data_IF_929216016110
#
_entry.id   IF_929216016110
#
_cell.length_a   1.000
_cell.length_b   1.000
_cell.length_c   1.000
_cell.angle_alpha   90.00
_cell.angle_beta   90.00
_cell.angle_gamma   90.00
#
_symmetry.space_group_name_H-M   'P 1'
#
loop_
_entity.id
_entity.type
_entity.pdbx_description
1 polymer ?
#
# COMPACT_ATOMS: atom_id res chain seq x y z
N UNK A 1 17.64 10.67 -20.51
CA UNK A 1 18.46 9.82 -19.06
C UNK A 1 19.66 10.34 -19.63
N UNK A 2 20.25 9.78 -20.69
CA UNK A 2 21.56 9.98 -20.64
C UNK A 2 22.66 11.15 -20.63
N UNK A 3 22.05 12.40 -20.26
CA UNK A 3 22.76 13.69 -20.04
C UNK A 3 22.63 13.66 -18.43
N UNK A 4 21.87 13.18 -17.87
CA UNK A 4 21.63 12.62 -16.15
C UNK A 4 23.18 11.54 -15.54
N UNK A 5 23.30 10.80 -16.75
CA UNK A 5 24.20 9.89 -15.65
C UNK A 5 25.90 10.33 -16.13
N UNK A 6 25.87 11.26 -17.12
CA UNK A 6 27.87 11.77 -17.77
C UNK A 6 27.70 12.71 -16.50
N UNK A 7 27.27 13.30 -15.93
CA UNK A 7 27.98 14.93 -16.02
C UNK A 7 27.75 14.81 -14.07
N UNK A 8 28.41 14.05 -13.33
CA UNK A 8 28.81 13.96 -12.23
C UNK A 8 29.49 12.72 -11.38
N UNK A 9 31.11 12.87 -11.24
CA UNK A 9 31.66 11.92 -10.78
C UNK A 9 31.20 11.61 -9.44
N UNK A 10 30.12 11.07 -8.59
CA UNK A 10 29.49 10.28 -7.91
C UNK A 10 28.58 9.07 -7.79
N UNK A 11 28.43 7.84 -7.10
CA UNK A 11 27.79 7.42 -7.43
C UNK A 11 26.28 7.20 -7.10
N UNK A 12 25.64 7.46 -7.51
CA UNK A 12 23.93 7.28 -8.00
C UNK A 12 22.76 6.59 -7.91
N UNK A 13 21.77 6.14 -7.57
CA UNK A 13 20.73 5.86 -7.52
C UNK A 13 19.35 6.08 -7.70
N UNK A 14 18.64 5.84 -8.60
CA UNK A 14 17.80 6.26 -9.20
C UNK A 14 16.43 5.38 -9.11
N UNK A 15 15.51 5.76 -8.28
CA UNK A 15 14.28 4.78 -8.41
C UNK A 15 13.05 5.61 -9.29
N UNK A 16 12.54 4.60 -10.38
CA UNK A 16 11.32 4.69 -10.96
C UNK A 16 10.13 3.94 -10.58
N UNK A 17 8.64 4.80 -10.54
CA UNK A 17 7.97 3.92 -10.12
C UNK A 17 6.82 3.81 -11.13
N UNK A 18 6.07 2.81 -11.51
CA UNK A 18 4.79 2.79 -12.55
C UNK A 18 3.52 2.03 -12.00
N UNK A 19 2.87 2.38 -12.62
CA UNK A 19 1.13 1.39 -12.47
C UNK A 19 1.01 0.56 -13.91
N UNK A 20 2.16 1.02 -14.45
CA UNK A 20 1.68 0.76 -15.84
C UNK A 20 2.95 0.35 -16.43
N UNK A 21 3.61 -0.45 -16.54
CA UNK A 21 5.04 -1.32 -17.29
C UNK A 21 4.95 -1.56 -18.52
N UNK A 22 3.84 -1.82 -19.34
CA UNK A 22 3.70 -2.10 -20.80
C UNK A 22 3.42 -0.60 -21.60
N UNK A 23 3.23 0.04 -20.56
CA UNK A 23 3.27 2.04 -21.42
C UNK A 23 5.19 2.83 -21.43
N UNK A 24 5.91 1.63 -20.77
CA UNK A 24 7.38 2.02 -20.48
C UNK A 24 7.93 1.90 -22.20
N UNK A 25 8.62 2.61 -22.81
CA UNK A 25 9.44 2.48 -23.97
C UNK A 25 10.33 1.39 -24.08
N UNK A 26 10.17 0.73 -24.27
CA UNK A 26 11.11 -0.76 -24.08
C UNK A 26 12.57 -0.07 -24.21
N UNK A 27 12.73 0.97 -24.96
CA UNK A 27 14.26 1.35 -25.16
C UNK A 27 14.78 1.72 -23.49
N UNK A 28 13.72 2.55 -22.65
CA UNK A 28 13.82 2.70 -21.36
C UNK A 28 14.68 1.45 -20.36
N UNK A 29 13.99 -0.05 -20.11
CA UNK A 29 14.00 -1.33 -19.55
C UNK A 29 15.05 -2.12 -20.01
N UNK A 30 15.89 -0.95 -21.33
CA UNK A 30 17.16 -1.82 -21.61
C UNK A 30 18.46 -1.66 -20.33
N UNK A 31 19.67 -2.51 -20.33
CA UNK A 31 20.00 -2.64 -19.34
C UNK A 31 21.10 -1.54 -19.68
N UNK A 32 21.70 -0.79 -18.76
CA UNK A 32 22.59 0.71 -18.35
C UNK A 32 21.41 1.68 -18.57
N UNK A 33 20.32 1.72 -18.52
CA UNK A 33 19.14 2.42 -17.70
C UNK A 33 18.28 2.07 -16.65
N UNK A 34 17.53 0.84 -16.47
CA UNK A 34 16.80 0.23 -15.69
C UNK A 34 17.49 -0.79 -15.25
N UNK A 35 17.94 -1.27 -14.47
CA UNK A 35 18.77 -2.33 -14.60
C UNK A 35 18.13 -3.34 -13.97
N UNK A 36 17.51 -3.10 -12.66
CA UNK A 36 16.58 -3.70 -11.71
C UNK A 36 14.38 -3.44 -11.55
N UNK A 37 14.47 -4.58 -12.02
CA UNK A 37 12.98 -4.20 -11.98
C UNK A 37 11.96 -5.19 -10.89
N UNK A 38 11.37 -4.56 -10.03
CA UNK A 38 11.14 -4.94 -8.72
C UNK A 38 9.30 -4.97 -9.10
N UNK A 39 8.46 -6.19 -9.05
CA UNK A 39 7.36 -5.65 -8.98
C UNK A 39 6.36 -5.38 -7.70
N UNK A 40 5.67 -4.51 -7.16
CA UNK A 40 5.06 -4.71 -5.84
C UNK A 40 4.00 -4.95 -5.95
N UNK A 41 3.71 -6.43 -5.62
CA UNK A 41 2.59 -7.11 -5.81
C UNK A 41 1.64 -7.15 -4.90
N UNK A 42 -0.01 -7.23 -4.58
CA UNK A 42 -1.41 -7.10 -3.88
C UNK A 42 -0.20 -7.66 -2.40
N UNK A 43 -0.98 -7.58 -1.25
CA UNK A 43 -0.47 -7.99 -0.21
C UNK A 43 -0.74 -9.41 0.21
N UNK A 44 0.12 -10.29 0.19
CA UNK A 44 0.09 -12.02 0.37
C UNK A 44 -0.33 -11.87 2.36
N UNK A 45 -0.75 -13.25 2.69
CA UNK A 45 -0.92 -13.43 3.77
C UNK A 45 0.26 -13.64 4.81
N UNK A 46 2.07 -13.92 4.14
CA UNK A 46 3.09 -13.51 4.37
C UNK A 46 3.66 -12.03 4.79
N UNK A 47 3.28 -11.19 3.94
CA UNK A 47 3.56 -9.68 3.88
C UNK A 47 2.27 -9.40 5.18
N UNK A 48 1.13 -9.29 5.52
CA UNK A 48 0.72 -9.41 6.31
C UNK A 48 0.84 -9.64 7.58
N UNK A 49 1.40 -10.88 8.06
CA UNK A 49 2.30 -11.35 9.41
C UNK A 49 3.40 -10.80 9.38
N UNK A 50 4.34 -10.67 8.75
CA UNK A 50 5.12 -9.66 8.90
C UNK A 50 4.49 -8.47 9.70
N UNK A 51 3.44 -7.37 8.56
CA UNK A 51 3.20 -6.45 9.07
C UNK A 51 2.50 -6.13 10.98
N UNK A 52 1.65 -7.31 10.77
CA UNK A 52 1.26 -7.65 12.13
C UNK A 52 2.02 -7.67 13.37
N UNK A 53 3.34 -8.80 12.81
CA UNK A 53 4.43 -8.99 14.14
C UNK A 53 5.28 -7.36 14.30
N UNK A 54 5.16 -6.24 13.21
CA UNK A 54 5.71 -5.45 13.41
C UNK A 54 5.07 -4.26 13.76
N UNK A 55 3.97 -4.56 13.13
CA UNK A 55 2.58 -2.96 13.86
C UNK A 55 1.98 -3.39 15.18
N UNK A 56 1.86 -4.83 15.70
CA UNK A 56 1.07 -5.49 16.57
C UNK A 56 2.03 -6.52 17.64
N UNK A 57 3.23 -6.45 17.17
CA UNK A 57 3.75 -7.52 17.68
C UNK A 57 3.27 -9.03 18.19
N UNK A 58 2.09 -9.29 17.08
CA UNK A 58 1.62 -10.95 17.16
C UNK A 58 2.65 -11.73 16.06
N UNK A 59 2.47 -12.75 16.67
CA UNK A 59 3.01 -13.93 15.63
C UNK A 59 1.77 -14.77 15.47
N UNK A 60 0.64 -14.92 15.82
CA UNK A 60 -0.52 -15.61 15.81
C UNK A 60 -1.88 -15.19 16.65
N UNK A 61 -2.77 -15.29 16.06
CA UNK A 61 -4.01 -14.75 16.17
C UNK A 61 -5.35 -15.51 15.87
N UNK A 62 -6.03 -15.79 16.49
CA UNK A 62 -7.40 -16.18 15.99
C UNK A 62 -7.97 -15.78 15.03
N UNK A 63 -8.00 -14.95 14.37
CA UNK A 63 -8.31 -14.38 13.28
C UNK A 63 -7.56 -14.08 12.12
N UNK A 64 -6.40 -14.65 12.17
CA UNK A 64 -5.48 -14.93 11.10
C UNK A 64 -6.43 -15.92 9.89
N UNK A 65 -6.48 -16.90 10.02
CA UNK A 65 -7.14 -17.54 9.25
C UNK A 65 -8.55 -16.89 8.30
N UNK A 66 -8.83 -16.17 9.36
CA UNK A 66 -9.99 -15.52 8.24
C UNK A 66 -9.60 -14.46 7.95
N UNK A 67 -8.61 -13.66 8.41
CA UNK A 67 -7.56 -12.55 7.39
C UNK A 67 -7.23 -13.35 6.01
N UNK A 68 -6.30 -14.49 6.51
CA UNK A 68 -5.76 -14.83 4.89
C UNK A 68 -6.91 -15.51 4.11
N UNK A 69 -8.15 -15.85 4.47
CA UNK A 69 -9.00 -16.36 3.45
C UNK A 69 -9.39 -15.38 2.99
N UNK A 70 -9.66 -14.04 3.34
CA UNK A 70 -10.24 -12.74 3.14
C UNK A 70 -8.66 -11.78 2.03
N UNK A 71 -8.26 -12.19 2.02
CA UNK A 71 -6.73 -11.53 1.47
C UNK A 71 -6.31 -12.66 0.40
N UNK A 72 -6.66 -13.90 0.00
CA UNK A 72 -6.97 -14.71 -1.41
C UNK A 72 -8.01 -14.09 -2.15
N UNK A 73 -9.11 -13.52 -1.65
CA UNK A 73 -10.23 -13.44 -2.48
C UNK A 73 -10.19 -11.83 -2.48
N UNK A 74 -9.47 -10.86 -2.10
CA UNK A 74 -9.16 -9.63 -2.41
C UNK A 74 -8.05 -9.11 -3.01
N UNK A 75 -8.20 -7.69 -3.95
CA UNK A 75 -6.78 -7.91 -4.22
C UNK A 75 -6.64 -5.88 -3.51
N UNK A 76 -5.99 -6.21 -2.65
CA UNK A 76 -5.46 -5.01 -1.72
C UNK A 76 -3.59 -5.08 -1.38
N UNK A 77 -3.61 -3.63 -1.24
CA UNK A 77 -2.59 -3.20 -1.26
C UNK A 77 -1.64 -3.67 -0.17
N UNK A 78 -0.40 -3.48 -0.12
CA UNK A 78 0.45 -3.78 1.54
C UNK A 78 0.29 -2.43 2.32
N UNK A 79 0.29 -1.15 1.42
CA UNK A 79 -0.15 0.01 1.99
C UNK A 79 -1.41 0.40 2.57
N UNK A 80 -2.69 -0.39 1.95
CA UNK A 80 -3.68 -0.25 2.46
C UNK A 80 -3.58 -1.26 3.98
N UNK A 81 -2.94 -2.25 4.06
CA UNK A 81 -3.35 -3.54 4.80
C UNK A 81 -2.29 -2.84 6.00
N UNK A 82 -1.64 -2.09 5.91
CA UNK A 82 -0.65 -1.57 6.66
C UNK A 82 -1.55 -0.29 7.69
N UNK A 83 -1.74 0.68 6.74
CA UNK A 83 -2.89 1.41 7.47
C UNK A 83 -3.89 0.68 8.19
N UNK A 84 -4.17 -0.36 8.18
CA UNK A 84 -5.74 -0.86 9.20
C UNK A 84 -5.03 -1.38 10.06
N UNK A 85 -3.70 -2.00 10.20
CA UNK A 85 -3.17 -2.30 11.06
C UNK A 85 -2.32 -1.40 12.31
N UNK A 86 -1.97 -0.23 11.91
CA UNK A 86 -1.75 0.83 12.37
C UNK A 86 -2.60 1.42 13.18
N UNK A 87 -2.19 1.44 14.81
CA UNK A 87 -3.31 1.71 16.03
C UNK A 87 -3.54 3.28 16.04
N UNK A 88 -4.73 3.66 15.65
CA UNK A 88 -4.88 4.96 15.48
C UNK A 88 -5.12 5.60 17.08
N UNK A 89 -4.75 5.17 18.14
CA UNK A 89 -4.82 5.51 19.39
C UNK A 89 -4.22 4.52 20.30
N UNK A 90 -3.54 5.08 21.29
CA UNK A 90 -2.73 3.71 22.15
C UNK A 90 -4.03 2.77 23.05
N UNK A 91 -5.19 3.25 22.94
CA UNK A 91 -6.45 2.70 23.72
C UNK A 91 -6.55 1.26 22.81
N UNK A 92 -6.57 1.42 21.29
CA UNK A 92 -7.47 0.19 20.26
C UNK A 92 -5.82 -1.05 20.47
N UNK A 93 -6.45 -1.76 20.44
CA UNK A 93 -5.98 -3.07 20.79
C UNK A 93 -5.90 -4.02 19.74
N UNK A 94 -4.80 -4.78 19.29
CA UNK A 94 -4.95 -5.40 18.31
C UNK A 94 -5.84 -6.23 17.74
N UNK A 95 -6.75 -6.58 18.40
CA UNK A 95 -7.84 -7.10 18.27
C UNK A 95 -9.06 -6.83 17.49
N UNK A 96 -9.37 -5.31 17.28
CA UNK A 96 -9.36 -3.94 17.01
C UNK A 96 -9.27 -3.66 15.50
N UNK A 97 -7.69 -3.56 15.36
CA UNK A 97 -6.90 -3.45 14.33
C UNK A 97 -7.35 -4.50 13.32
N UNK A 98 -7.33 -5.90 13.64
CA UNK A 98 -7.82 -6.89 13.08
C UNK A 98 -9.11 -6.99 12.70
N UNK A 99 -10.32 -6.04 13.47
CA UNK A 99 -11.55 -6.57 12.80
C UNK A 99 -12.00 -5.32 11.44
N UNK A 100 -10.77 -4.13 11.79
CA UNK A 100 -10.91 -2.97 10.62
C UNK A 100 -10.21 -3.59 9.69
N UNK A 101 -9.29 -4.54 9.84
CA UNK A 101 -8.95 -4.73 8.70
C UNK A 101 -9.75 -5.67 7.79
N UNK A 102 -10.18 -6.60 8.45
CA UNK A 102 -11.25 -7.63 7.93
C UNK A 102 -12.71 -6.79 7.39
N UNK A 103 -13.05 -5.74 8.05
CA UNK A 103 -14.08 -4.99 7.28
C UNK A 103 -13.36 -4.09 6.15
N UNK A 104 -12.24 -3.84 5.89
CA UNK A 104 -11.42 -3.32 4.67
C UNK A 104 -11.65 -4.37 3.97
N UNK A 105 -11.15 -5.70 3.78
CA UNK A 105 -11.37 -6.76 3.08
C UNK A 105 -12.55 -7.20 2.55
N UNK A 106 -13.79 -7.17 3.39
CA UNK A 106 -14.77 -7.31 2.90
C UNK A 106 -15.26 -6.07 2.33
N UNK A 107 -15.12 -4.95 2.22
CA UNK A 107 -15.33 -3.82 1.34
C UNK A 107 -14.89 -3.72 0.27
N UNK A 108 -13.74 -4.36 0.20
CA UNK A 108 -13.10 -4.36 -1.32
C UNK A 108 -13.54 -5.45 -1.94
N UNK A 109 -13.70 -6.57 -0.93
CA UNK A 109 -14.79 -8.07 -2.16
C UNK A 109 -15.63 -7.50 -2.81
N UNK A 110 -16.36 -6.82 -2.08
CA UNK A 110 -18.18 -6.25 -2.26
C UNK A 110 -18.01 -4.99 -3.46
N UNK A 111 -16.69 -4.29 -3.21
CA UNK A 111 -16.76 -3.68 -4.44
C UNK A 111 -16.05 -3.89 -5.92
N UNK A 112 -15.24 -4.85 -5.82
CA UNK A 112 -14.62 -6.02 -6.86
C UNK A 112 -16.10 -7.00 -7.68
N UNK A 113 -16.84 -7.31 -6.64
CA UNK A 113 -18.22 -8.50 -7.10
C UNK A 113 -19.30 -7.11 -8.07
N UNK A 114 -19.76 -5.93 -7.25
CA UNK A 114 -20.10 -4.60 -8.31
C UNK A 114 -19.43 -4.30 -9.08
N UNK A 115 -18.30 -3.79 -9.40
CA UNK A 115 -17.34 -3.74 -10.57
C UNK A 115 -17.52 -4.80 -11.92
N UNK A 116 -17.78 -6.24 -11.36
CA UNK A 116 -17.52 -7.25 -11.99
C UNK A 116 -19.30 -7.48 -12.71
N UNK A 117 -20.09 -6.74 -11.85
CA UNK A 117 -21.75 -6.56 -12.45
C UNK A 117 -21.93 -5.65 -13.34
N UNK A 118 -21.12 -4.62 -12.97
CA UNK A 118 -21.07 -2.79 -13.94
C UNK A 118 -20.43 -3.17 -14.96
N UNK A 119 -19.68 -3.65 -15.40
CA UNK A 119 -18.99 -3.89 -16.89
C UNK A 119 -19.79 -4.00 -17.84
N UNK A 120 -21.16 -3.45 -17.64
CA UNK A 120 -22.07 -2.94 -18.70
C UNK A 120 -22.74 -1.60 -18.01
N UNK A 121 -22.29 -0.49 -17.97
CA UNK A 121 -22.77 0.82 -17.74
C UNK A 121 -22.17 1.88 -17.26
N UNK A 122 -21.31 2.64 -17.88
CA UNK A 122 -20.41 3.83 -17.57
C UNK A 122 -21.09 5.15 -16.62
N UNK A 123 -20.61 5.37 -15.58
CA UNK A 123 -19.80 6.65 -15.67
C UNK A 123 -20.41 7.45 -14.73
N UNK A 124 -19.49 8.31 -14.45
CA UNK A 124 -19.98 9.89 -13.39
C UNK A 124 -20.40 9.35 -11.96
N UNK A 125 -19.78 8.76 -11.26
CA UNK A 125 -19.69 8.95 -9.15
C UNK A 125 -18.54 8.83 -8.56
N UNK A 126 -17.30 8.97 -9.29
CA UNK A 126 -16.03 8.52 -8.71
C UNK A 126 -15.67 9.95 -7.79
N UNK A 127 -15.33 10.85 -8.22
CA UNK A 127 -14.90 12.13 -7.54
C UNK A 127 -14.76 12.25 -6.43
N UNK A 128 -15.98 12.84 -5.88
CA UNK A 128 -16.27 12.80 -4.41
C UNK A 128 -15.89 12.12 -3.55
N UNK A 129 -15.61 10.56 -3.90
CA UNK A 129 -15.03 9.89 -2.81
C UNK A 129 -13.48 9.79 -2.27
N UNK A 130 -12.73 9.96 -3.74
CA UNK A 130 -11.46 9.64 -4.14
C UNK A 130 -10.59 11.35 -3.30
N UNK A 131 -11.40 12.21 -3.19
CA UNK A 131 -11.00 13.53 -2.73
C UNK A 131 -10.96 13.67 -1.40
N UNK A 132 -11.90 12.71 -0.69
CA UNK A 132 -12.32 12.89 0.68
C UNK A 132 -11.18 11.66 1.21
N UNK A 133 -10.85 10.59 0.58
CA UNK A 133 -10.05 10.13 0.59
C UNK A 133 -8.18 10.47 0.73
N UNK A 134 -7.78 11.28 0.17
CA UNK A 134 -6.73 11.96 -0.64
C UNK A 134 -6.84 12.43 0.86
N UNK A 135 -7.49 13.76 0.66
CA UNK A 135 -7.25 14.71 2.23
C UNK A 135 -7.34 13.81 3.25
N UNK A 136 -7.94 12.85 3.60
CA UNK A 136 -7.78 11.91 4.87
C UNK A 136 -6.28 11.24 5.21
N UNK A 137 -6.06 10.88 3.72
CA UNK A 137 -4.62 10.28 3.89
C UNK A 137 -3.23 11.35 4.07
N UNK A 138 -3.49 12.71 3.97
CA UNK A 138 -2.67 13.29 3.87
C UNK A 138 -2.27 13.98 5.17
N UNK A 139 -3.60 14.04 5.94
CA UNK A 139 -3.85 14.33 7.63
C UNK A 139 -2.79 13.29 8.06
N UNK A 140 -3.29 12.15 8.04
CA UNK A 140 -2.36 10.89 8.66
C UNK A 140 -1.05 10.81 8.04
N UNK A 141 -0.76 11.18 6.89
CA UNK A 141 0.49 10.90 6.47
C UNK A 141 1.44 12.44 7.66
N UNK A 142 0.66 13.48 7.24
CA UNK A 142 1.39 15.19 8.23
C UNK A 142 1.81 14.25 9.97
N UNK A 143 0.61 13.71 10.45
CA UNK A 143 0.43 13.05 12.59
C UNK A 143 1.89 12.25 12.05
N UNK A 144 1.95 11.19 11.14
CA UNK A 144 3.03 10.11 11.09
C UNK A 144 4.47 10.61 11.03
N UNK A 145 4.25 11.90 9.81
CA UNK A 145 5.68 12.43 9.55
C UNK A 145 6.02 13.52 10.64
N UNK A 146 5.47 14.17 11.24
CA UNK A 146 5.60 14.53 12.76
C UNK A 146 5.86 14.18 13.74
N UNK A 147 5.41 12.71 13.82
CA UNK A 147 5.78 11.45 14.40
C UNK A 147 7.62 11.43 14.67
N UNK A 148 7.73 10.77 13.09
CA UNK A 148 8.85 10.27 13.19
C UNK A 148 10.13 11.70 13.09
N UNK A 149 10.03 12.26 13.13
CA UNK A 149 10.54 13.82 12.82
C UNK A 149 10.91 14.13 14.59
N UNK A 150 9.99 13.49 15.17
CA UNK A 150 10.65 13.96 16.86
C UNK A 150 11.12 12.71 17.22
N UNK A 151 11.14 11.60 16.74
CA UNK A 151 11.40 10.27 17.11
C UNK A 151 13.60 10.72 16.70
N UNK A 152 13.60 11.08 15.49
CA UNK A 152 14.95 11.65 14.98
C UNK A 152 15.33 12.98 15.48
N UNK A 153 14.61 13.62 16.26
CA UNK A 153 15.36 14.69 16.66
C UNK A 153 15.72 14.55 18.00
N UNK A 154 15.56 13.42 18.37
CA UNK A 154 15.86 13.20 20.12
C UNK A 154 17.22 12.38 19.92
N UNK A 155 17.90 12.06 19.17
CA UNK A 155 19.17 10.92 18.63
C UNK A 155 20.07 12.10 18.47
#
# INVERSE_FOLDING_TARGET
MDGLWSASGGERIFIFTTNHVDKIDEALIRRGRMDKHIEMSYCCFEAFKALAKNYLGLDSHDKFDAVRRLLSETEISTADVAESLVPKSPEIGADECLENLMAALRKAKGEKESRDGEKMGEGEKMGGEIEEKERRRGEVWRRIRKQIMRVVAEK
#
